data_IF_193920266467
#
_entry.id   IF_193920266467
#
_cell.length_a   1.000
_cell.length_b   1.000
_cell.length_c   1.000
_cell.angle_alpha   90.00
_cell.angle_beta   90.00
_cell.angle_gamma   90.00
#
_symmetry.space_group_name_H-M   'P 1'
#
loop_
_entity.id
_entity.type
_entity.pdbx_description
1 polymer ?
#
# COMPACT_ATOMS: atom_id res chain seq x y z
N UNK A 1 -2.86 -23.42 13.26
CA UNK A 1 -3.44 -22.82 11.88
C UNK A 1 -3.70 -23.45 10.58
N UNK A 2 -4.61 -23.83 10.42
CA UNK A 2 -5.18 -24.36 9.11
C UNK A 2 -5.99 -23.47 8.42
N UNK A 3 -5.33 -23.55 6.88
CA UNK A 3 -5.31 -23.30 5.53
C UNK A 3 -6.60 -23.76 4.79
N UNK A 4 -7.91 -23.44 4.41
CA UNK A 4 -8.94 -23.89 3.63
C UNK A 4 -9.12 -23.54 2.32
N UNK A 5 -9.02 -22.05 1.65
CA UNK A 5 -9.39 -21.18 1.32
C UNK A 5 -7.99 -20.97 0.36
N UNK A 6 -7.71 -21.29 -1.20
CA UNK A 6 -7.04 -20.43 -2.02
C UNK A 6 -7.59 -19.99 -3.18
N UNK A 7 -8.44 -19.73 -3.04
CA UNK A 7 -9.32 -18.58 -4.22
C UNK A 7 -8.55 -17.44 -4.66
N UNK A 8 -8.04 -16.95 -3.75
CA UNK A 8 -6.82 -15.36 -4.02
C UNK A 8 -5.59 -15.70 -3.63
N UNK A 9 -4.75 -17.12 -4.39
CA UNK A 9 -3.39 -17.21 -4.41
C UNK A 9 -2.80 -16.11 -5.42
N UNK A 10 -1.85 -16.17 -4.86
CA UNK A 10 -0.88 -14.98 -6.39
C UNK A 10 0.61 -15.68 -5.89
N UNK A 11 1.51 -15.77 -6.76
CA UNK A 11 3.00 -15.65 -6.87
C UNK A 11 3.21 -14.38 -7.08
N UNK A 12 4.42 -13.84 -6.18
CA UNK A 12 5.31 -12.53 -6.28
C UNK A 12 6.91 -13.47 -6.43
N UNK A 13 7.24 -12.51 -7.98
CA UNK A 13 8.54 -12.52 -8.61
C UNK A 13 9.25 -11.45 -6.94
N UNK A 14 10.76 -11.99 -6.83
CA UNK A 14 11.42 -11.85 -5.96
C UNK A 14 11.12 -10.10 -6.21
N UNK A 15 11.38 -9.98 -7.64
CA UNK A 15 11.07 -8.09 -7.78
C UNK A 15 9.90 -7.62 -7.68
N UNK A 16 8.72 -7.90 -7.79
CA UNK A 16 7.72 -7.50 -7.54
C UNK A 16 7.73 -7.57 -5.80
N UNK A 17 7.99 -8.38 -5.00
CA UNK A 17 8.28 -8.48 -3.46
C UNK A 17 8.83 -7.23 -2.70
N UNK A 18 9.87 -6.84 -4.05
CA UNK A 18 11.10 -5.66 -3.58
C UNK A 18 10.25 -4.28 -3.64
N UNK A 19 9.86 -4.19 -5.50
CA UNK A 19 8.80 -2.89 -5.47
C UNK A 19 7.58 -2.63 -4.60
N UNK A 20 6.47 -3.98 -4.02
CA UNK A 20 5.76 -3.97 -3.13
C UNK A 20 6.52 -2.93 -1.74
N UNK A 21 7.19 -3.84 -1.36
CA UNK A 21 8.27 -3.55 -0.16
C UNK A 21 8.64 -2.15 -0.08
N UNK A 22 9.21 -1.49 -1.37
CA UNK A 22 10.14 0.01 -1.86
C UNK A 22 8.39 1.00 -1.21
N UNK A 23 7.57 0.39 -2.19
CA UNK A 23 6.25 1.27 -1.78
C UNK A 23 5.77 1.34 -0.41
N UNK A 24 5.44 0.46 0.21
CA UNK A 24 5.21 0.58 1.82
C UNK A 24 6.05 1.13 2.72
N UNK A 25 7.37 0.81 2.03
CA UNK A 25 8.76 1.53 3.18
C UNK A 25 8.33 3.28 3.11
N UNK A 26 8.21 3.65 1.79
CA UNK A 26 7.72 5.15 1.65
C UNK A 26 6.27 5.20 2.21
N UNK A 27 5.54 4.81 2.03
CA UNK A 27 4.32 4.40 2.97
C UNK A 27 4.38 5.26 4.40
N UNK A 28 5.46 3.96 4.92
CA UNK A 28 5.76 4.24 6.44
C UNK A 28 6.51 5.63 6.93
N UNK A 29 7.66 6.13 6.08
CA UNK A 29 8.48 6.94 6.00
C UNK A 29 7.74 8.14 6.04
N UNK A 30 6.69 8.16 5.19
CA UNK A 30 5.85 9.39 4.49
C UNK A 30 6.20 9.89 3.77
N UNK A 31 6.92 9.47 2.56
CA UNK A 31 7.66 9.72 1.08
C UNK A 31 6.54 9.91 0.07
N UNK A 32 5.53 10.61 0.38
CA UNK A 32 4.36 9.96 -0.48
C UNK A 32 5.10 10.74 -1.90
N UNK A 33 5.55 11.21 -2.77
CA UNK A 33 6.05 11.48 -4.00
C UNK A 33 6.96 10.82 -3.99
N UNK A 34 7.79 9.59 -3.60
CA UNK A 34 8.81 8.50 -3.53
C UNK A 34 7.79 7.89 -3.97
N UNK A 35 6.53 7.38 -2.96
CA UNK A 35 5.84 6.27 -3.11
C UNK A 35 4.86 6.40 -5.04
N UNK A 36 4.85 7.90 -5.61
CA UNK A 36 4.41 8.21 -6.42
C UNK A 36 5.11 7.62 -7.73
N UNK A 37 6.35 7.94 -7.61
CA UNK A 37 7.35 7.69 -8.44
C UNK A 37 7.82 6.08 -8.85
N UNK A 38 7.96 5.31 -7.48
CA UNK A 38 8.07 4.30 -7.20
C UNK A 38 6.35 3.31 -8.70
N UNK A 39 5.46 4.08 -8.05
CA UNK A 39 3.99 3.31 -9.05
C UNK A 39 4.20 3.41 -10.30
N UNK A 40 4.89 4.82 -10.49
CA UNK A 40 5.07 5.16 -12.03
C UNK A 40 6.02 4.20 -12.68
N UNK A 41 7.19 4.26 -12.02
CA UNK A 41 7.72 3.00 -12.72
C UNK A 41 7.46 1.99 -12.86
N UNK A 42 7.01 1.41 -12.06
CA UNK A 42 6.59 0.13 -12.09
C UNK A 42 5.17 -0.32 -12.73
N UNK A 43 4.67 0.61 -13.99
CA UNK A 43 3.56 0.92 -14.48
C UNK A 43 3.90 0.98 -16.43
N UNK A 44 4.22 -0.57 -16.78
CA UNK A 44 4.45 -0.77 -17.71
C UNK A 44 3.57 0.12 -19.06
N UNK A 45 1.99 0.63 -18.51
CA UNK A 45 0.92 1.49 -19.16
C UNK A 45 0.87 2.61 -18.78
N UNK A 46 1.55 3.27 -18.61
CA UNK A 46 0.98 4.54 -17.76
C UNK A 46 0.54 5.25 -18.88
N UNK A 47 -0.99 6.12 -18.80
CA UNK A 47 -1.72 6.52 -18.74
C UNK A 47 -1.65 8.03 -18.27
N UNK A 48 -1.10 8.46 -17.45
CA UNK A 48 -0.99 9.48 -16.79
C UNK A 48 -0.65 10.95 -17.77
N UNK A 49 -1.63 11.73 -17.25
CA UNK A 49 -1.85 12.94 -18.35
C UNK A 49 -0.40 14.15 -17.53
N UNK A 50 -0.81 13.94 -16.33
CA UNK A 50 -0.27 14.84 -15.54
C UNK A 50 0.23 14.52 -14.05
N UNK A 51 2.01 13.85 -14.71
CA UNK A 51 2.85 12.91 -13.28
C UNK A 51 2.92 14.17 -12.32
N UNK A 52 3.04 15.12 -12.48
CA UNK A 52 3.56 16.20 -11.12
C UNK A 52 2.49 16.59 -10.16
N UNK A 53 0.98 16.15 -11.02
CA UNK A 53 -0.27 16.49 -10.18
C UNK A 53 -0.57 15.39 -9.59
N UNK A 54 0.15 13.82 -9.76
CA UNK A 54 -0.21 12.84 -9.50
C UNK A 54 0.44 12.42 -8.31
N UNK A 55 1.99 12.94 -8.27
CA UNK A 55 3.03 13.03 -7.13
C UNK A 55 2.36 14.32 -6.12
N UNK A 56 2.04 15.22 -6.61
CA UNK A 56 1.59 16.17 -5.31
C UNK A 56 0.23 15.71 -4.66
N UNK A 57 -0.59 14.84 -5.39
CA UNK A 57 -1.41 14.28 -4.75
C UNK A 57 -1.25 12.93 -4.08
N UNK A 58 -0.51 12.56 -4.35
CA UNK A 58 -0.05 11.06 -3.25
C UNK A 58 0.57 11.55 -2.15
N UNK A 59 1.91 12.82 -2.64
CA UNK A 59 2.18 13.11 -1.00
C UNK A 59 1.76 13.67 0.29
N UNK A 60 0.21 14.18 -0.66
CA UNK A 60 -1.15 14.85 0.07
C UNK A 60 -1.82 13.75 1.04
N UNK A 61 -2.09 12.85 0.01
CA UNK A 61 -3.02 11.79 0.29
C UNK A 61 -1.67 11.16 1.65
N UNK A 62 -0.90 10.23 1.69
CA UNK A 62 0.24 10.11 2.70
C UNK A 62 0.27 11.35 3.78
N UNK A 63 0.10 12.61 3.01
CA UNK A 63 0.38 12.86 4.67
C UNK A 63 -0.41 13.47 5.67
N UNK A 64 -1.99 12.90 4.98
CA UNK A 64 -3.34 13.03 5.63
C UNK A 64 -3.15 12.13 6.30
N UNK A 65 -2.64 10.39 5.80
CA UNK A 65 -2.98 9.43 6.30
C UNK A 65 -1.99 9.42 7.49
N UNK A 66 -1.06 9.84 7.70
CA UNK A 66 -0.40 9.81 8.91
C UNK A 66 -0.73 11.05 9.95
N UNK A 67 -1.22 12.14 10.02
CA UNK A 67 -1.77 12.74 10.20
C UNK A 67 -3.37 11.93 11.43
N UNK A 68 -3.85 11.69 10.56
CA UNK A 68 -4.78 10.63 10.68
C UNK A 68 -4.77 9.87 11.72
N UNK A 69 -3.45 9.22 11.52
CA UNK A 69 -3.01 8.05 12.42
C UNK A 69 -2.25 8.82 13.67
N UNK A 70 -2.00 10.03 13.66
CA UNK A 70 -1.40 10.52 14.91
C UNK A 70 -2.68 10.91 15.74
N UNK A 71 -4.00 11.35 14.96
CA UNK A 71 -5.16 11.32 15.70
C UNK A 71 -5.95 10.70 16.09
N UNK A 72 -5.87 9.66 15.67
CA UNK A 72 -6.49 8.22 15.99
C UNK A 72 -6.14 7.55 17.01
N UNK A 73 -4.57 7.72 17.29
CA UNK A 73 -3.57 6.84 17.77
C UNK A 73 -3.26 5.42 16.84
N UNK A 74 -4.00 5.22 15.93
CA UNK A 74 -4.06 4.06 14.64
C UNK A 74 -3.77 4.12 13.30
N UNK A 75 -2.88 3.15 12.77
CA UNK A 75 -2.94 3.27 11.55
C UNK A 75 -3.85 2.71 10.65
N UNK A 76 -5.20 3.42 9.72
CA UNK A 76 -5.80 2.59 8.93
C UNK A 76 -5.36 2.15 7.30
N UNK A 77 -4.54 0.93 7.40
CA UNK A 77 -3.96 0.69 6.38
C UNK A 77 -4.68 0.60 4.95
N UNK A 78 -5.86 -0.16 4.96
CA UNK A 78 -6.97 -0.69 3.88
C UNK A 78 -7.63 1.09 4.00
N UNK A 79 -7.87 1.64 4.73
CA UNK A 79 -8.52 3.48 4.10
C UNK A 79 -7.41 3.62 3.19
N UNK A 80 -6.03 4.24 3.69
CA UNK A 80 -4.94 4.64 2.79
C UNK A 80 -5.17 3.92 1.47
N UNK A 81 -4.68 2.24 1.45
CA UNK A 81 -4.64 2.04 0.19
C UNK A 81 -5.69 2.07 -1.12
N UNK A 82 -7.11 1.77 -0.02
CA UNK A 82 -8.58 2.39 -1.08
C UNK A 82 -8.43 3.81 -1.25
N UNK A 83 -7.90 4.53 -1.18
CA UNK A 83 -7.62 5.84 -1.04
C UNK A 83 -6.54 5.59 -2.18
N UNK A 84 -5.63 5.48 -2.22
CA UNK A 84 -4.29 5.23 -3.49
C UNK A 84 -5.06 4.59 -4.51
N UNK A 85 -6.00 3.17 -4.45
CA UNK A 85 -6.29 3.11 -5.56
C UNK A 85 -7.54 4.04 -6.33
N UNK A 86 -8.48 4.96 -5.78
CA UNK A 86 -8.89 5.55 -6.27
C UNK A 86 -8.41 7.07 -6.94
N UNK A 87 -7.31 7.33 -6.22
CA UNK A 87 -5.95 8.35 -7.01
C UNK A 87 -5.40 7.50 -8.18
N UNK A 88 -4.95 6.35 -8.14
CA UNK A 88 -4.41 5.67 -9.72
C UNK A 88 -5.89 5.63 -10.65
N UNK A 89 -6.35 5.26 -10.06
CA UNK A 89 -7.96 5.48 -11.22
C UNK A 89 -7.98 7.15 -11.79
N UNK A 90 -8.14 8.08 -10.85
CA UNK A 90 -8.13 9.27 -11.20
C UNK A 90 -7.17 9.55 -11.92
N UNK A 91 -5.91 9.28 -12.10
CA UNK A 91 -4.71 9.87 -12.84
C UNK A 91 -4.47 8.67 -13.95
N UNK A 92 -5.18 7.51 -14.32
CA UNK A 92 -4.97 6.83 -15.31
C UNK A 92 -3.48 5.84 -14.86
N UNK A 93 -3.15 5.74 -13.66
CA UNK A 93 -2.54 4.79 -13.70
C UNK A 93 -2.12 3.25 -13.48
N UNK A 94 -1.75 2.76 -14.66
CA UNK A 94 -2.45 1.07 -14.10
C UNK A 94 -1.03 0.77 -13.29
N UNK A 95 -1.89 0.34 -12.55
CA UNK A 95 -1.28 -0.93 -11.34
C UNK A 95 -0.88 -2.72 -12.36
N UNK A 96 0.08 -2.84 -11.76
CA UNK A 96 0.54 -4.42 -12.30
C UNK A 96 -0.16 -5.52 -11.49
N UNK A 97 -1.18 -6.89 -12.11
CA UNK A 97 -1.79 -7.22 -11.78
C UNK A 97 -1.26 -7.81 -10.09
N UNK A 98 -0.31 -8.50 -10.07
CA UNK A 98 0.19 -9.03 -8.83
C UNK A 98 0.17 -7.74 -7.46
N UNK A 99 0.49 -6.65 -7.68
CA UNK A 99 0.66 -5.58 -6.97
C UNK A 99 -1.06 -5.54 -6.29
N UNK A 100 -2.17 -5.35 -7.14
CA UNK A 100 -3.00 -5.55 -6.74
C UNK A 100 -3.54 -6.30 -6.01
N UNK A 101 -3.31 -7.72 -6.07
CA UNK A 101 -4.09 -8.90 -5.76
C UNK A 101 -3.14 -8.58 -4.09
N UNK A 102 -2.06 -8.41 -4.04
CA UNK A 102 -1.49 -8.18 -2.70
C UNK A 102 -2.13 -7.13 -1.46
N UNK A 103 -2.34 -5.92 -2.41
CA UNK A 103 -3.26 -4.96 -1.84
C UNK A 103 -4.32 -5.19 -1.27
N UNK A 104 -4.90 -5.91 -2.19
CA UNK A 104 -6.30 -6.87 -1.46
C UNK A 104 -6.44 -7.83 -0.13
N UNK A 105 -5.35 -8.41 -0.64
CA UNK A 105 -5.08 -9.28 0.73
C UNK A 105 -4.95 -8.83 2.16
N UNK A 106 -4.33 -7.50 1.81
CA UNK A 106 -4.16 -6.77 3.55
C UNK A 106 -5.28 -5.97 3.43
N UNK A 107 -5.88 -5.07 2.76
CA UNK A 107 -6.88 -4.81 3.02
C UNK A 107 -8.40 -5.70 3.62
N UNK A 108 -7.85 -6.90 2.92
CA UNK A 108 -9.13 -8.50 3.93
C UNK A 108 -8.40 -8.63 5.27
N UNK A 109 -7.33 -8.76 5.42
CA UNK A 109 -6.39 -9.77 6.44
C UNK A 109 -6.33 -8.16 7.83
N UNK A 110 -6.49 -6.88 7.19
CA UNK A 110 -7.11 -6.03 8.47
C UNK A 110 -8.05 -6.18 8.55
N UNK A 111 -9.06 -6.12 7.28
CA UNK A 111 -10.50 -6.36 8.43
C UNK A 111 -11.05 -7.12 8.81
N UNK A 112 -10.35 -8.40 8.51
CA UNK A 112 -10.92 -9.62 9.69
C UNK A 112 -9.42 -9.67 10.97
N UNK A 113 -8.77 -8.65 10.95
CA UNK A 113 -7.47 -8.64 12.05
C UNK A 113 -8.29 -8.05 13.24
N UNK A 114 -9.13 -7.00 12.26
CA UNK A 114 -9.83 -5.59 13.01
C UNK A 114 -11.00 -6.31 14.06
N UNK A 115 -11.50 -7.07 13.02
CA UNK A 115 -13.03 -8.38 13.84
C UNK A 115 -12.48 -8.71 15.39
N UNK A 116 -11.03 -8.90 14.93
CA UNK A 116 -11.08 -9.76 16.80
C UNK A 116 -10.04 -9.15 17.19
N UNK A 117 -9.37 -8.17 16.84
CA UNK A 117 -8.43 -7.05 17.56
C UNK A 117 -9.01 -5.78 17.01
N UNK A 118 -9.63 -4.86 17.75
CA UNK A 118 -10.26 -3.63 17.67
C UNK A 118 -9.07 -2.90 17.30
N UNK A 119 -8.05 -2.89 18.14
CA UNK A 119 -6.71 -1.88 18.15
C UNK A 119 -5.54 -2.52 17.42
N UNK A 120 -5.49 -3.56 16.85
CA UNK A 120 -4.81 -3.89 15.64
C UNK A 120 -3.86 -2.74 14.61
N UNK A 121 -2.81 -2.43 14.69
CA UNK A 121 -1.90 -1.92 13.70
C UNK A 121 -1.54 -2.47 12.79
N UNK A 122 -1.78 -3.01 11.74
CA UNK A 122 -0.97 -3.63 10.65
C UNK A 122 0.70 -3.03 10.15
N UNK A 123 0.05 -1.56 10.01
CA UNK A 123 1.71 -0.93 9.69
C UNK A 123 2.77 -1.35 10.90
N UNK A 124 1.95 -1.38 12.36
CA UNK A 124 3.07 -0.81 13.29
C UNK A 124 3.66 -2.78 13.35
N UNK A 125 2.66 -3.47 13.20
CA UNK A 125 3.37 -5.20 13.26
C UNK A 125 4.54 -4.98 12.03
N UNK A 126 4.17 -4.74 10.86
CA UNK A 126 4.98 -4.78 9.63
C UNK A 126 6.25 -4.04 9.38
N UNK A 127 6.21 -3.09 10.07
CA UNK A 127 7.75 -2.46 10.59
C UNK A 127 8.80 -2.62 10.31
N UNK A 128 9.09 -3.57 11.03
CA UNK A 128 10.24 -4.23 11.06
C UNK A 128 10.45 -5.02 9.63
N UNK A 129 9.85 -6.12 9.13
CA UNK A 129 10.03 -6.31 8.06
C UNK A 129 10.18 -5.56 6.77
N UNK A 130 9.45 -4.45 7.13
CA UNK A 130 9.72 -3.30 6.06
C UNK A 130 11.34 -2.58 6.52
N UNK A 131 11.78 -2.32 7.23
CA UNK A 131 12.46 -1.56 7.32
C UNK A 131 14.26 -2.06 7.37
N UNK A 132 14.16 -3.40 8.37
CA UNK A 132 15.09 -4.17 8.69
C UNK A 132 14.75 -5.70 8.03
N UNK A 133 14.58 -6.03 7.07
CA UNK A 133 13.89 -7.17 6.34
C UNK A 133 15.00 -8.14 7.23
N UNK A 134 14.59 -9.62 7.97
CA UNK A 134 15.25 -10.65 7.87
C UNK A 134 16.10 -11.18 6.49
N UNK A 135 17.31 -11.83 6.59
CA UNK A 135 18.10 -11.68 5.73
C UNK A 135 17.57 -13.34 4.99
#
# INVERSE_FOLDING_TARGET
LVLLDAGIVAELQSTDLENFRAVFTGIVLGQGEKVAELILHHSRANQCKDVEKFKTDMAQLVTRARNNAVALGKFQVGSLLSSVFKLLMTHQVKLESNFACVVFAIMVLEGLGRSLDPDLDVLKAAKPLLINPPN
#
